data_IF_945509049486
#
_entry.id   IF_945509049486
#
_cell.length_a   1.000
_cell.length_b   1.000
_cell.length_c   1.000
_cell.angle_alpha   90.00
_cell.angle_beta   90.00
_cell.angle_gamma   90.00
#
_symmetry.space_group_name_H-M   'P 1'
#
loop_
_entity.id
_entity.type
_entity.pdbx_description
1 polymer ?
#
# COMPACT_ATOMS: atom_id res chain seq x y z
N UNK A 1 14.18 5.84 6.63
CA UNK A 1 13.20 6.24 7.56
C UNK A 1 12.10 7.47 6.75
N UNK A 2 10.99 7.17 6.83
CA UNK A 2 9.82 7.97 6.08
C UNK A 2 10.04 9.70 6.37
N UNK A 3 10.20 10.46 5.73
CA UNK A 3 10.09 11.91 5.31
C UNK A 3 8.82 11.83 6.09
N UNK A 4 8.60 13.11 7.03
CA UNK A 4 7.10 13.33 7.61
C UNK A 4 6.68 14.15 6.43
N UNK A 5 5.18 13.59 6.21
CA UNK A 5 4.48 14.08 5.55
C UNK A 5 3.79 15.29 5.79
N UNK A 6 3.99 16.43 4.66
CA UNK A 6 3.13 17.88 5.25
C UNK A 6 1.99 17.20 3.95
N UNK A 7 0.87 17.72 4.86
CA UNK A 7 -0.51 17.43 4.21
C UNK A 7 -0.81 18.92 3.04
N UNK A 8 0.10 20.21 3.89
CA UNK A 8 -0.27 21.13 2.94
C UNK A 8 0.60 21.22 2.09
N UNK A 9 1.35 20.56 1.80
CA UNK A 9 2.43 20.98 0.34
C UNK A 9 1.68 19.83 -0.40
N UNK A 10 1.02 18.98 -0.06
CA UNK A 10 0.24 17.82 -0.84
C UNK A 10 -1.09 19.01 -1.19
N UNK A 11 -1.39 19.77 -0.97
CA UNK A 11 -2.55 20.55 -1.58
C UNK A 11 -3.58 20.10 -0.85
N UNK A 12 -3.01 19.66 0.84
CA UNK A 12 -4.51 18.90 1.80
C UNK A 12 -4.76 20.02 3.14
N UNK A 13 -6.10 20.61 3.50
CA UNK A 13 -5.68 21.17 4.67
C UNK A 13 -6.10 20.07 5.72
N UNK A 14 -5.50 20.66 7.03
CA UNK A 14 -4.49 19.94 8.04
C UNK A 14 -6.22 19.51 9.05
N UNK A 15 -7.21 18.57 9.33
CA UNK A 15 -7.94 18.74 10.05
C UNK A 15 -7.56 16.95 10.68
N UNK A 16 -8.75 16.92 12.13
CA UNK A 16 -8.56 16.11 12.66
C UNK A 16 -8.76 15.14 12.26
N UNK A 17 -9.71 14.76 11.21
CA UNK A 17 -9.60 13.03 10.27
C UNK A 17 -8.28 12.85 9.87
N UNK A 18 -8.12 13.97 9.10
CA UNK A 18 -6.84 13.59 8.19
C UNK A 18 -5.93 13.30 8.81
N UNK A 19 -5.59 13.96 10.11
CA UNK A 19 -3.98 13.97 10.31
C UNK A 19 -4.43 12.65 11.17
N UNK A 20 -5.43 12.15 12.24
CA UNK A 20 -5.51 10.93 12.64
C UNK A 20 -5.25 9.72 11.71
N UNK A 21 -5.81 9.87 10.61
CA UNK A 21 -5.46 8.77 9.45
C UNK A 21 -3.94 8.66 8.78
N UNK A 22 -3.42 9.90 9.00
CA UNK A 22 -1.91 9.98 8.75
C UNK A 22 -1.18 9.36 9.65
N UNK A 23 -1.47 9.82 11.35
CA UNK A 23 -0.66 8.60 11.75
C UNK A 23 -0.82 7.59 12.14
N UNK A 24 -1.68 7.29 11.80
CA UNK A 24 -2.21 5.80 11.88
C UNK A 24 -1.22 4.84 10.86
N UNK A 25 -1.50 5.70 9.82
CA UNK A 25 -0.77 5.11 8.22
C UNK A 25 1.01 5.02 8.95
N UNK A 26 1.87 6.13 9.21
CA UNK A 26 3.09 6.71 9.76
C UNK A 26 3.02 5.47 10.75
N UNK A 27 2.38 5.28 11.90
CA UNK A 27 2.50 3.81 12.56
C UNK A 27 3.11 2.80 12.35
N UNK A 28 2.19 2.96 11.17
CA UNK A 28 2.27 1.01 10.39
C UNK A 28 2.88 0.70 9.21
N UNK A 29 3.89 1.53 8.92
CA UNK A 29 4.53 1.88 7.30
C UNK A 29 5.07 0.64 7.26
N UNK A 30 5.31 -0.61 8.56
CA UNK A 30 5.97 -1.89 7.76
C UNK A 30 4.69 -3.07 7.38
N UNK A 31 3.39 -2.17 7.54
CA UNK A 31 2.35 -3.44 6.95
C UNK A 31 1.01 -2.60 5.83
N UNK A 32 0.43 -3.48 4.57
CA UNK A 32 -0.31 -2.61 4.46
C UNK A 32 -1.97 -2.52 4.86
N UNK A 33 -2.01 -1.76 5.57
CA UNK A 33 -3.39 -0.96 6.18
C UNK A 33 -4.48 -1.24 5.17
N UNK A 34 -5.77 -2.08 5.57
CA UNK A 34 -6.93 -1.62 4.98
C UNK A 34 -7.65 -0.40 5.76
N UNK A 35 -8.97 -0.09 5.36
CA UNK A 35 -10.01 1.12 5.62
C UNK A 35 -9.81 0.60 6.89
N UNK A 36 -10.61 -0.77 7.24
CA UNK A 36 -10.78 -1.71 8.50
C UNK A 36 -9.72 -1.55 9.55
N UNK A 37 -8.60 -2.05 8.69
CA UNK A 37 -7.26 -1.28 9.81
C UNK A 37 -6.69 -0.41 10.59
N UNK A 38 -7.41 0.98 9.92
CA UNK A 38 -7.18 2.05 9.84
C UNK A 38 -8.13 2.60 11.22
N UNK A 39 -9.73 1.77 10.95
CA UNK A 39 -10.45 2.25 11.86
C UNK A 39 -10.60 1.54 12.95
N UNK A 40 -9.87 -0.01 13.17
CA UNK A 40 -9.72 -0.50 14.53
C UNK A 40 -8.27 0.27 15.00
N UNK A 41 -7.30 0.89 14.31
CA UNK A 41 -6.45 1.14 15.09
C UNK A 41 -6.79 2.40 16.13
N UNK A 42 -7.55 3.46 15.12
CA UNK A 42 -8.05 4.82 16.17
C UNK A 42 -9.00 4.57 17.49
N UNK A 43 -9.94 2.96 17.02
CA UNK A 43 -11.03 2.55 17.84
C UNK A 43 -10.05 2.45 19.17
N UNK A 44 -8.70 1.46 19.03
CA UNK A 44 -8.07 1.08 20.05
C UNK A 44 -7.44 2.29 21.10
N UNK A 45 -7.18 3.86 19.97
CA UNK A 45 -6.83 4.21 20.99
C UNK A 45 -7.38 5.53 21.19
N UNK A 46 -8.82 5.35 21.72
CA UNK A 46 -9.65 6.03 21.93
C UNK A 46 -9.66 7.74 20.92
N UNK A 47 -9.61 7.45 19.73
CA UNK A 47 -9.86 8.22 18.38
C UNK A 47 -10.79 7.81 17.68
N UNK A 48 -11.86 7.21 17.81
CA UNK A 48 -12.73 6.81 16.44
C UNK A 48 -13.27 7.76 15.71
N UNK A 49 -13.29 6.83 14.35
CA UNK A 49 -13.84 7.90 13.68
C UNK A 49 -14.90 6.87 12.74
N UNK A 50 -16.03 7.72 11.78
CA UNK A 50 -16.51 6.64 11.19
C UNK A 50 -16.04 6.39 10.14
N UNK A 51 -16.45 4.44 9.54
CA UNK A 51 -15.59 4.33 8.37
C UNK A 51 -15.96 4.91 7.72
N UNK A 52 -17.06 5.72 7.08
CA UNK A 52 -17.57 6.43 5.36
C UNK A 52 -16.15 7.89 6.09
N UNK A 53 -15.61 7.96 7.05
CA UNK A 53 -14.87 8.95 7.63
C UNK A 53 -13.21 8.81 6.74
N UNK A 54 -13.05 7.66 7.57
CA UNK A 54 -11.78 6.87 7.13
C UNK A 54 -11.58 6.33 5.53
N UNK A 55 -12.28 6.04 5.20
CA UNK A 55 -13.07 5.59 2.92
C UNK A 55 -12.40 7.21 2.89
N UNK A 56 -13.22 8.29 2.84
CA UNK A 56 -13.31 9.75 2.26
C UNK A 56 -11.73 10.03 2.69
N UNK A 57 -10.97 10.08 3.27
CA UNK A 57 -9.88 10.58 3.77
C UNK A 57 -8.78 9.81 3.22
N UNK A 58 -8.55 8.28 2.89
CA UNK A 58 -8.12 7.37 2.06
C UNK A 58 -8.15 7.74 0.55
N UNK A 59 -9.44 7.98 0.53
CA UNK A 59 -9.48 8.14 -1.31
C UNK A 59 -9.05 9.72 -1.22
N UNK A 60 -8.88 10.77 -0.30
CA UNK A 60 -8.58 11.83 -0.88
C UNK A 60 -6.91 12.05 -0.50
N UNK A 61 -6.43 11.23 0.34
CA UNK A 61 -5.14 10.72 0.26
C UNK A 61 -4.34 9.90 -1.33
N UNK A 62 -5.09 9.05 -1.74
CA UNK A 62 -4.69 8.45 -2.86
C UNK A 62 -4.85 9.47 -4.06
N UNK A 63 -5.81 10.16 -4.06
CA UNK A 63 -5.85 10.99 -5.24
C UNK A 63 -4.84 12.70 -4.86
N UNK A 64 -4.26 12.61 -4.20
CA UNK A 64 -3.26 14.04 -3.43
C UNK A 64 -1.30 13.28 -4.00
N UNK A 65 -1.55 11.68 -4.18
CA UNK A 65 -0.51 11.14 -3.95
C UNK A 65 0.01 10.74 -2.68
N UNK A 66 -0.42 10.58 -1.28
CA UNK A 66 0.07 10.59 -0.33
C UNK A 66 0.17 9.09 -0.16
N UNK A 67 -0.83 8.85 -0.62
CA UNK A 67 -1.11 6.92 -0.13
C UNK A 67 -1.28 6.10 -1.74
N UNK A 68 -1.06 5.12 -2.04
CA UNK A 68 -1.32 4.18 -3.09
C UNK A 68 -2.24 3.15 -2.50
N UNK A 69 -3.13 2.44 -3.01
CA UNK A 69 -3.95 1.32 -3.38
C UNK A 69 -3.48 0.43 -3.60
N UNK A 70 -3.67 -0.73 -3.31
CA UNK A 70 -3.43 -2.17 -3.83
C UNK A 70 -4.37 -3.26 -3.51
N UNK A 71 -4.96 -3.92 -4.52
CA UNK A 71 -5.73 -5.16 -4.38
C UNK A 71 -4.35 -6.28 -4.81
N UNK A 72 -4.42 -6.94 -3.30
CA UNK A 72 -4.18 -8.18 -3.05
C UNK A 72 -4.49 -9.81 -3.34
N UNK A 73 -5.72 -9.97 -3.16
CA UNK A 73 -6.43 -10.73 -3.68
C UNK A 73 -6.51 -10.75 -4.94
N UNK A 74 -7.26 -12.52 -5.47
CA UNK A 74 -6.87 -12.99 -6.67
C UNK A 74 -8.47 -11.87 -7.35
N UNK A 75 -9.46 -11.99 -6.17
CA UNK A 75 -10.78 -11.46 -6.75
C UNK A 75 -10.43 -9.72 -6.67
N UNK A 76 -9.70 -9.03 -6.17
CA UNK A 76 -9.26 -7.56 -6.02
C UNK A 76 -10.55 -7.29 -5.40
N UNK A 77 -10.87 -7.40 -3.70
CA UNK A 77 -12.14 -7.05 -3.61
C UNK A 77 -11.79 -6.28 -2.10
N UNK A 78 -10.47 -7.24 -1.90
CA UNK A 78 -10.05 -6.31 -0.13
C UNK A 78 -9.02 -5.22 -0.86
N UNK A 79 -9.10 -4.28 -0.63
CA UNK A 79 -7.92 -2.88 -0.97
C UNK A 79 -7.30 -2.93 0.26
N UNK A 80 -6.29 -2.46 0.25
CA UNK A 80 -5.35 -1.82 1.09
C UNK A 80 -4.26 -0.80 0.68
N UNK A 81 -4.11 -0.29 1.61
CA UNK A 81 -3.00 1.34 1.85
C UNK A 81 -1.83 1.44 1.83
N UNK A 82 -0.76 1.69 1.37
CA UNK A 82 0.52 2.27 1.83
C UNK A 82 0.83 3.93 1.73
N UNK A 83 1.51 4.26 2.50
CA UNK A 83 2.07 5.51 2.34
C UNK A 83 3.21 5.29 1.13
N UNK A 84 3.11 6.22 0.03
CA UNK A 84 4.05 6.49 -0.92
C UNK A 84 5.31 6.86 -1.08
N UNK A 85 6.17 5.90 -0.24
CA UNK A 85 7.12 6.56 -0.26
C UNK A 85 7.99 6.57 -1.52
N UNK A 86 9.37 7.08 -1.06
CA UNK A 86 10.24 7.45 -1.80
C UNK A 86 10.99 5.92 -2.42
N UNK A 87 11.12 5.15 -2.22
CA UNK A 87 11.38 3.70 -2.76
C UNK A 87 10.63 2.87 -3.54
N UNK A 88 10.60 2.53 -4.82
CA UNK A 88 9.98 1.24 -5.12
C UNK A 88 10.00 0.01 -4.95
N UNK A 89 8.82 -0.36 -4.54
CA UNK A 89 9.42 -2.13 -3.99
C UNK A 89 7.84 -2.68 -4.91
N UNK A 90 8.32 -4.09 -5.19
CA UNK A 90 7.32 -4.94 -6.08
C UNK A 90 6.92 -6.05 -4.63
N UNK A 91 5.96 -6.62 -4.83
CA UNK A 91 5.24 -7.74 -3.77
C UNK A 91 5.04 -8.55 -4.29
N UNK A 92 5.63 -9.61 -2.94
CA UNK A 92 4.98 -11.49 -3.48
C UNK A 92 3.79 -11.53 -2.46
N UNK A 93 2.72 -12.17 -3.06
CA UNK A 93 1.60 -12.15 -2.41
C UNK A 93 1.09 -13.95 -2.02
N UNK A 94 0.97 -14.60 -1.09
CA UNK A 94 0.75 -15.87 -1.08
C UNK A 94 -1.22 -15.56 -1.39
N UNK A 95 -1.53 -16.77 -1.89
CA UNK A 95 -3.07 -16.52 -2.18
C UNK A 95 -3.62 -17.29 -1.18
N UNK A 96 -2.87 -18.00 -0.16
CA UNK A 96 -3.78 -19.03 1.00
C UNK A 96 -3.80 -18.08 2.00
N UNK A 97 -2.49 -17.84 2.78
CA UNK A 97 -2.28 -17.24 4.20
C UNK A 97 -2.36 -15.47 3.76
N UNK A 98 -2.02 -14.74 2.40
CA UNK A 98 -2.33 -13.64 2.24
C UNK A 98 -1.27 -12.46 2.77
N UNK A 99 -0.05 -13.52 3.37
CA UNK A 99 0.91 -12.75 3.53
C UNK A 99 1.90 -11.87 2.07
N UNK A 100 2.36 -10.79 2.44
CA UNK A 100 2.96 -9.67 1.76
C UNK A 100 4.01 -9.81 2.06
N UNK A 101 5.09 -10.16 0.53
CA UNK A 101 6.77 -9.91 0.89
C UNK A 101 7.05 -8.71 -0.37
N UNK A 102 7.72 -7.73 0.19
CA UNK A 102 8.29 -6.95 -0.18
C UNK A 102 10.10 -7.42 -0.93
N UNK A 103 9.64 -6.97 -2.02
CA UNK A 103 11.36 -7.49 -2.77
C UNK A 103 11.54 -6.22 -3.77
N UNK A 104 13.09 -5.78 -4.19
CA UNK A 104 13.42 -5.33 -5.25
C UNK A 104 14.65 -5.78 -5.78
N UNK A 105 14.20 -5.98 -6.92
CA UNK A 105 15.16 -6.47 -7.88
C UNK A 105 16.01 -5.71 -8.98
N UNK A 106 17.06 -5.34 -9.06
CA UNK A 106 17.58 -5.09 -10.21
C UNK A 106 17.25 -5.10 -11.92
N UNK A 107 17.17 -6.03 -11.51
CA UNK A 107 17.23 -7.20 -12.95
C UNK A 107 16.20 -6.82 -13.62
N UNK A 108 15.14 -6.99 -12.53
CA UNK A 108 13.52 -7.16 -12.79
C UNK A 108 13.39 -5.08 -13.52
N UNK A 109 13.66 -4.38 -12.53
CA UNK A 109 13.94 -3.35 -13.00
C UNK A 109 14.73 -2.49 -13.99
N UNK A 110 15.84 -3.15 -14.47
CA UNK A 110 16.11 -3.17 -15.47
C UNK A 110 15.32 -3.39 -16.90
N UNK A 111 14.99 -4.64 -16.90
CA UNK A 111 14.46 -4.68 -17.95
C UNK A 111 13.30 -4.42 -18.33
N UNK A 112 12.54 -4.16 -17.12
CA UNK A 112 11.32 -3.39 -17.44
C UNK A 112 11.51 -1.74 -18.32
N UNK A 113 12.41 -1.94 -17.71
CA UNK A 113 13.00 -0.23 -18.56
C UNK A 113 13.38 -0.43 -20.02
N UNK A 114 13.97 -1.70 -19.86
CA UNK A 114 14.45 -1.86 -21.91
C UNK A 114 13.02 -2.05 -22.71
N UNK A 115 12.30 -2.90 -21.97
CA UNK A 115 10.93 -3.09 -22.74
C UNK A 115 10.33 -1.74 -22.88
N UNK A 116 10.02 -1.04 -21.94
CA UNK A 116 9.34 0.54 -22.42
C UNK A 116 9.94 0.78 -23.67
N UNK A 117 11.73 1.03 -23.56
CA UNK A 117 12.21 1.64 -24.15
C UNK A 117 12.13 0.98 -25.91
N UNK A 118 12.36 -0.13 -25.90
CA UNK A 118 11.85 -1.21 -26.94
C UNK A 118 10.30 -1.03 -27.92
N UNK A 119 9.85 -0.42 -27.19
CA UNK A 119 8.22 -0.35 -27.42
C UNK A 119 7.67 1.07 -27.89
N UNK A 120 8.98 2.52 -27.49
CA UNK A 120 9.38 3.71 -27.84
C UNK A 120 8.65 4.72 -26.51
N UNK A 121 8.42 3.81 -25.65
CA UNK A 121 7.82 4.62 -24.33
C UNK A 121 8.63 5.31 -23.08
N UNK A 122 8.39 6.26 -22.48
CA UNK A 122 9.35 6.65 -21.29
C UNK A 122 8.56 6.37 -19.99
N UNK A 123 8.99 5.40 -19.50
CA UNK A 123 8.59 4.94 -18.09
C UNK A 123 8.73 5.81 -17.10
N UNK A 124 7.18 6.11 -16.81
CA UNK A 124 7.22 7.12 -15.45
C UNK A 124 6.58 6.13 -14.40
N UNK A 125 6.32 4.76 -14.01
CA UNK A 125 5.55 4.37 -13.28
C UNK A 125 5.39 3.05 -13.68
N UNK A 126 5.36 1.81 -12.50
CA UNK A 126 4.97 0.68 -13.05
C UNK A 126 5.06 -0.26 -11.39
N UNK A 127 4.01 -1.10 -11.33
CA UNK A 127 3.76 -1.81 -10.40
C UNK A 127 3.66 -3.31 -10.56
N UNK A 128 4.42 -3.90 -9.75
CA UNK A 128 4.68 -5.54 -9.92
C UNK A 128 3.99 -6.23 -8.94
N UNK A 129 2.99 -6.98 -9.07
CA UNK A 129 2.59 -8.28 -7.68
C UNK A 129 2.54 -9.61 -8.16
N UNK A 130 3.24 -10.19 -7.28
CA UNK A 130 3.67 -11.66 -7.89
C UNK A 130 2.28 -12.89 -6.70
N UNK A 131 1.75 -13.73 -7.36
CA UNK A 131 0.97 -14.56 -6.88
C UNK A 131 1.07 -15.80 -6.68
N UNK A 132 1.33 -16.36 -4.94
CA UNK A 132 1.87 -18.21 -5.22
C UNK A 132 1.62 -18.64 -3.76
N UNK A 133 2.02 -19.66 -3.72
CA UNK A 133 1.61 -19.92 -2.24
C UNK A 133 3.29 -19.95 -1.37
N UNK A 134 3.29 -19.82 -0.55
CA UNK A 134 4.00 -19.52 0.53
C UNK A 134 4.85 -21.18 1.04
N UNK A 135 6.41 -21.06 1.33
CA UNK A 135 6.43 -22.56 1.97
C UNK A 135 5.49 -22.80 2.68
N UNK A 136 5.08 -21.95 4.41
CA UNK A 136 4.72 -22.29 5.14
C UNK A 136 3.40 -23.54 4.53
N UNK A 137 2.40 -22.42 3.69
CA UNK A 137 0.95 -23.05 3.12
C UNK A 137 1.05 -23.78 2.21
N UNK A 138 2.87 -24.12 1.41
CA UNK A 138 2.75 -25.30 0.87
C UNK A 138 3.24 -26.66 1.57
N UNK A 139 3.67 -26.71 2.81
CA UNK A 139 3.79 -27.54 3.61
C UNK A 139 2.84 -28.26 4.39
N UNK A 140 1.76 -27.14 4.56
CA UNK A 140 0.64 -27.55 5.67
C UNK A 140 0.03 -28.58 3.87
N UNK A 141 0.14 -27.94 2.76
CA UNK A 141 -0.74 -28.67 1.42
C UNK A 141 -0.43 -30.15 1.55
N UNK A 142 1.15 -30.49 1.82
CA UNK A 142 1.27 -31.68 1.56
C UNK A 142 0.66 -32.77 2.52
N UNK A 143 0.37 -32.80 3.64
CA UNK A 143 -0.41 -33.40 4.83
C UNK A 143 -1.21 -33.98 4.22
#
# INVERSE_FOLDING_TARGET
MIAKINLKEQGLTETTPRLAVLKAMEANTAQHMSADDVYRYLLERDRPLPMSTVYRVLAQFEQAGIVERHSFDAERTKQVYELKDSEHHDHMICIKCRSVHEFLDPHIESRQIEIAKGLGFELTDHSLNMYGICANCAEKDKK
#
